data_IF_501562679854
#
_entry.id   IF_501562679854
#
_cell.length_a   1.000
_cell.length_b   1.000
_cell.length_c   1.000
_cell.angle_alpha   90.00
_cell.angle_beta   90.00
_cell.angle_gamma   90.00
#
_symmetry.space_group_name_H-M   'P 1'
#
loop_
_entity.id
_entity.type
_entity.pdbx_description
1 polymer ?
#
# COMPACT_ATOMS: atom_id res chain seq x y z
N UNK A 1 -6.26 -18.29 6.41
CA UNK A 1 -6.07 -16.89 6.98
C UNK A 1 -6.44 -16.05 5.14
N UNK A 2 -7.12 -14.91 5.61
CA UNK A 2 -7.22 -14.15 4.28
C UNK A 2 -6.06 -14.11 4.28
N UNK A 3 -5.22 -13.81 2.61
CA UNK A 3 -4.15 -13.02 2.20
C UNK A 3 -4.44 -11.55 1.87
N UNK A 4 -3.68 -10.97 2.65
CA UNK A 4 -3.91 -9.61 3.00
C UNK A 4 -2.45 -8.68 2.17
N UNK A 5 -2.17 -7.81 2.07
CA UNK A 5 -1.22 -6.79 1.30
C UNK A 5 -1.70 -5.33 1.63
N UNK A 6 -0.76 -4.65 2.11
CA UNK A 6 -1.02 -3.01 2.49
C UNK A 6 0.34 -2.44 1.05
N UNK A 7 -0.58 -1.16 0.50
CA UNK A 7 0.21 -0.33 -0.22
C UNK A 7 0.33 0.87 0.99
N UNK A 8 1.53 1.24 1.30
CA UNK A 8 1.77 2.62 2.27
C UNK A 8 2.13 3.71 1.32
N UNK A 9 1.61 5.08 1.55
CA UNK A 9 2.05 6.21 0.99
C UNK A 9 2.43 7.05 2.14
N UNK A 10 2.67 8.55 1.12
CA UNK A 10 2.97 9.69 2.10
C UNK A 10 2.68 10.52 0.90
N UNK A 11 1.64 11.42 1.36
CA UNK A 11 0.90 12.57 0.33
C UNK A 11 1.83 13.55 1.37
N UNK A 12 3.04 14.75 0.62
CA UNK A 12 3.38 15.54 1.20
C UNK A 12 2.44 16.81 1.52
N UNK A 13 1.83 17.50 2.29
CA UNK A 13 1.13 18.55 2.91
C UNK A 13 0.98 19.74 1.93
N UNK A 14 2.67 20.29 1.31
CA UNK A 14 3.08 21.88 1.09
C UNK A 14 2.81 21.29 -0.47
N UNK A 15 3.02 20.39 -1.21
CA UNK A 15 3.54 19.87 -2.46
C UNK A 15 2.53 19.63 -3.27
N UNK A 16 1.37 18.93 -2.84
CA UNK A 16 0.85 17.83 -3.03
C UNK A 16 1.42 15.98 -3.54
N UNK A 17 2.74 15.86 -3.63
CA UNK A 17 3.37 15.15 -4.16
C UNK A 17 3.36 13.97 -3.17
N UNK A 18 2.26 12.65 -4.35
CA UNK A 18 2.41 11.73 -3.58
C UNK A 18 3.68 10.58 -3.58
N UNK A 19 4.05 10.12 -2.63
CA UNK A 19 5.37 9.29 -2.66
C UNK A 19 4.67 7.80 -2.25
N UNK A 20 5.10 6.48 -2.32
CA UNK A 20 4.85 5.37 -2.32
C UNK A 20 6.26 4.40 -1.55
N UNK A 21 5.70 3.66 -0.74
CA UNK A 21 7.11 3.09 0.24
C UNK A 21 7.55 1.59 -1.11
N UNK A 22 8.28 1.89 -1.84
CA UNK A 22 8.56 0.69 -2.14
C UNK A 22 9.85 0.02 -1.21
N UNK A 23 9.16 -1.66 -0.54
CA UNK A 23 10.77 -2.01 0.15
C UNK A 23 10.92 -3.49 -0.71
N UNK A 24 12.01 -4.03 -0.35
CA UNK A 24 12.42 -4.83 -1.41
C UNK A 24 12.26 -5.42 -2.53
N UNK A 25 11.84 -4.42 -3.29
CA UNK A 25 11.51 -4.21 -4.63
C UNK A 25 10.02 -4.28 -5.07
N UNK A 26 9.30 -4.65 -3.85
CA UNK A 26 7.76 -4.37 -3.96
C UNK A 26 7.16 -3.07 -3.39
N UNK A 27 5.86 -2.92 -3.41
CA UNK A 27 5.06 -2.15 -3.07
C UNK A 27 4.31 -2.26 -2.01
N UNK A 28 3.88 -3.67 -2.17
CA UNK A 28 2.86 -4.35 -0.91
C UNK A 28 3.86 -5.13 0.11
N UNK A 29 2.89 -4.75 1.03
CA UNK A 29 3.72 -5.16 2.29
C UNK A 29 3.09 -6.22 3.23
N UNK A 30 2.96 -7.26 3.96
CA UNK A 30 4.84 -7.57 4.45
C UNK A 30 5.37 -8.19 3.18
N UNK A 31 4.80 -8.62 1.96
CA UNK A 31 5.81 -8.80 1.13
C UNK A 31 4.59 -8.86 -0.35
N UNK A 32 5.78 -9.14 -1.75
CA UNK A 32 5.46 -8.88 -2.75
C UNK A 32 3.94 -9.89 -2.87
N UNK A 33 3.70 -9.43 -4.35
CA UNK A 33 2.17 -9.97 -5.12
C UNK A 33 3.23 -11.25 -5.62
N UNK A 34 2.45 -12.62 -5.63
CA UNK A 34 2.83 -13.43 -6.59
C UNK A 34 2.97 -13.62 -7.76
N UNK A 35 4.05 -14.10 -8.50
CA UNK A 35 4.24 -13.71 -10.03
C UNK A 35 2.93 -14.36 -11.05
N UNK A 36 2.95 -13.46 -11.62
CA UNK A 36 1.59 -13.42 -12.36
C UNK A 36 0.12 -13.65 -11.92
N UNK A 37 -0.20 -12.32 -11.00
CA UNK A 37 -1.10 -12.19 -10.17
C UNK A 37 -1.94 -10.99 -11.21
N UNK A 38 -3.33 -10.74 -10.79
CA UNK A 38 -3.46 -10.02 -11.54
C UNK A 38 -4.81 -8.88 -10.72
N UNK A 39 -5.09 -7.90 -11.05
CA UNK A 39 -6.18 -7.45 -10.05
C UNK A 39 -7.26 -7.54 -10.76
N UNK A 40 -7.97 -7.77 -10.34
CA UNK A 40 -9.26 -8.73 -10.47
C UNK A 40 -10.66 -7.85 -10.17
N UNK A 41 -10.38 -7.04 -8.76
CA UNK A 41 -11.81 -6.35 -8.58
C UNK A 41 -10.95 -4.82 -7.90
N UNK A 42 -11.53 -3.65 -7.79
CA UNK A 42 -11.40 -2.68 -7.28
C UNK A 42 -12.88 -2.18 -6.34
N UNK A 43 -12.57 -1.90 -5.10
CA UNK A 43 -13.70 -1.04 -4.40
C UNK A 43 -13.04 0.15 -4.56
N UNK A 44 -13.71 1.35 -5.60
CA UNK A 44 -13.29 3.19 -5.03
C UNK A 44 -14.39 3.78 -4.41
N UNK A 45 -14.87 3.93 -2.70
CA UNK A 45 -15.58 5.07 -2.66
C UNK A 45 -15.17 5.53 -1.13
N UNK A 46 -15.84 6.69 -1.66
CA UNK A 46 -16.19 7.77 -0.76
C UNK A 46 -17.28 7.47 0.53
N UNK A 47 -18.00 6.74 0.14
CA UNK A 47 -19.41 5.64 1.27
C UNK A 47 -19.16 4.86 2.10
N UNK A 48 -18.38 3.94 1.09
CA UNK A 48 -18.40 2.24 1.74
C UNK A 48 -16.84 2.42 3.10
N UNK A 49 -16.92 2.54 3.46
CA UNK A 49 -16.26 1.97 4.77
C UNK A 49 -15.28 0.11 4.39
N UNK A 50 -14.02 0.43 3.70
CA UNK A 50 -13.51 -0.73 3.27
C UNK A 50 -13.33 -1.91 4.79
N UNK A 51 -13.48 -2.79 5.12
CA UNK A 51 -13.43 -3.89 6.15
C UNK A 51 -11.97 -3.90 6.04
N UNK A 52 -11.53 -3.51 6.78
CA UNK A 52 -9.89 -3.76 7.44
C UNK A 52 -9.74 -5.12 8.72
N UNK A 53 -9.23 -6.38 8.35
CA UNK A 53 -9.05 -7.08 9.82
C UNK A 53 -8.11 -6.93 10.61
N UNK A 54 -8.68 -6.76 12.42
CA UNK A 54 -8.68 -5.69 13.07
C UNK A 54 -7.22 -5.67 14.03
N UNK A 55 -6.32 -6.74 13.23
CA UNK A 55 -4.60 -6.83 14.03
C UNK A 55 -4.15 -6.55 12.62
N UNK A 56 -4.85 -6.52 11.10
CA UNK A 56 -3.48 -6.74 10.08
C UNK A 56 -2.70 -5.50 9.94
N UNK A 57 -2.90 -4.10 10.12
CA UNK A 57 -2.28 -2.58 10.40
C UNK A 57 -0.99 -2.76 11.34
N UNK A 58 -1.57 -3.19 13.08
CA UNK A 58 -0.45 -3.79 14.23
C UNK A 58 0.61 -4.73 13.60
N UNK A 59 0.06 -5.68 12.98
CA UNK A 59 0.75 -6.54 12.89
C UNK A 59 1.96 -6.31 10.67
N UNK A 60 1.33 -5.76 10.59
CA UNK A 60 2.42 -4.69 9.66
C UNK A 60 3.69 -3.51 10.04
N UNK A 61 2.87 -2.71 10.70
CA UNK A 61 3.65 -2.37 11.44
C UNK A 61 4.72 -2.75 12.19
N UNK A 62 4.26 -4.19 12.90
CA UNK A 62 5.58 -4.61 13.72
C UNK A 62 6.83 -5.42 12.75
N UNK A 63 6.06 -5.95 11.61
CA UNK A 63 7.03 -6.77 10.83
C UNK A 63 7.86 -5.85 9.62
N UNK A 64 6.79 -4.14 9.83
CA UNK A 64 7.92 -3.61 9.50
C UNK A 64 8.89 -2.60 10.53
N UNK A 65 9.00 -3.19 11.70
CA UNK A 65 9.97 -2.30 12.68
C UNK A 65 9.25 -0.82 12.99
N UNK A 66 8.01 -0.71 12.78
CA UNK A 66 7.75 0.71 12.67
C UNK A 66 7.05 0.54 14.47
N UNK A 67 6.77 2.33 14.74
CA UNK A 67 5.93 2.20 16.06
C UNK A 67 4.64 2.04 15.75
N UNK A 68 3.64 1.44 16.79
CA UNK A 68 2.43 1.57 16.89
C UNK A 68 1.73 2.37 17.03
N UNK A 69 0.88 2.62 15.30
CA UNK A 69 -0.07 3.41 15.24
C UNK A 69 0.78 3.87 14.19
N UNK A 70 2.11 4.23 14.05
CA UNK A 70 2.57 5.12 12.84
C UNK A 70 1.70 5.17 11.79
N UNK A 71 0.87 3.79 11.10
CA UNK A 71 0.46 3.86 9.85
C UNK A 71 -1.44 4.39 10.21
N UNK A 72 -2.00 4.74 9.20
CA UNK A 72 -3.68 4.82 9.33
C UNK A 72 -3.77 4.20 7.88
N UNK A 73 -5.13 3.40 8.46
CA UNK A 73 -5.37 3.03 7.37
C UNK A 73 -6.39 3.97 6.28
N UNK A 74 -6.05 4.33 5.23
CA UNK A 74 -7.19 5.17 3.67
C UNK A 74 -8.31 4.03 3.92
N UNK A 75 -9.62 4.27 4.07
CA UNK A 75 -11.03 3.68 4.11
C UNK A 75 -11.31 3.66 2.60
N UNK A 76 -10.47 4.40 1.72
CA UNK A 76 -11.59 4.39 0.31
C UNK A 76 -10.87 3.36 -0.84
N UNK A 77 -9.77 3.19 -0.41
CA UNK A 77 -9.73 2.05 -1.26
C UNK A 77 -9.37 0.34 -0.99
N UNK A 78 -9.93 -0.39 -1.56
CA UNK A 78 -9.91 -2.02 -1.42
C UNK A 78 -9.70 -2.33 -3.23
N UNK A 79 -8.66 -3.76 -3.00
CA UNK A 79 -8.43 -4.21 -4.16
C UNK A 79 -8.29 -5.84 -3.94
N UNK A 80 -8.65 -6.65 -4.87
CA UNK A 80 -8.88 -7.87 -4.72
C UNK A 80 -8.12 -7.91 -5.66
N UNK A 81 -6.88 -8.75 -5.71
CA UNK A 81 -6.02 -9.37 -7.13
C UNK A 81 -5.57 -11.20 -6.70
N UNK A 82 -6.21 -11.45 -7.71
CA UNK A 82 -5.93 -12.99 -8.06
C UNK A 82 -4.50 -13.77 -7.80
N UNK A 83 -4.04 -14.13 -6.82
CA UNK A 83 -2.69 -14.94 -6.91
C UNK A 83 -2.91 -16.34 -7.41
N UNK A 84 -1.68 -16.98 -7.54
CA UNK A 84 -2.14 -18.38 -8.15
C UNK A 84 -2.59 -19.41 -7.18
N UNK A 85 -2.87 -19.04 -5.48
CA UNK A 85 -3.54 -19.56 -4.72
C UNK A 85 -5.19 -19.67 -4.83
N UNK A 86 -5.12 -20.48 -3.60
CA UNK A 86 -6.71 -21.32 -3.84
C UNK A 86 -7.69 -20.21 -3.38
N UNK A 87 -7.29 -18.58 -2.69
CA UNK A 87 -7.99 -17.75 -2.30
C UNK A 87 -6.83 -16.19 -2.78
N UNK A 88 -8.38 -15.14 -3.33
CA UNK A 88 -7.76 -14.08 -3.75
C UNK A 88 -6.68 -13.35 -2.29
N UNK A 89 -6.00 -12.16 -3.02
CA UNK A 89 -5.34 -11.37 -2.22
C UNK A 89 -5.79 -9.90 -2.09
N UNK A 90 -6.38 -9.65 -0.86
CA UNK A 90 -7.03 -8.20 -0.29
C UNK A 90 -5.81 -7.28 -0.39
N UNK A 91 -5.88 -6.09 -0.81
CA UNK A 91 -5.02 -4.98 -1.10
C UNK A 91 -5.56 -3.81 -0.09
N UNK A 92 -5.27 -3.00 0.37
CA UNK A 92 -5.23 -2.26 1.43
C UNK A 92 -4.54 -0.95 1.25
N UNK A 93 -5.07 0.30 1.38
CA UNK A 93 -4.15 1.47 1.43
C UNK A 93 -3.78 2.07 2.81
N UNK A 94 -2.78 2.33 2.95
CA UNK A 94 -2.32 3.19 4.38
C UNK A 94 -1.35 4.16 4.39
N UNK A 95 -1.15 5.35 5.02
CA UNK A 95 -0.50 6.49 4.81
C UNK A 95 0.02 6.52 6.17
N UNK A 96 1.14 7.56 6.41
CA UNK A 96 1.68 7.62 7.30
C UNK A 96 0.77 9.52 7.71
N UNK A 97 0.37 9.70 9.13
CA UNK A 97 0.24 10.65 9.50
C UNK A 97 0.64 11.85 9.59
N UNK A 98 1.97 11.33 9.60
CA UNK A 98 3.05 12.69 9.52
C UNK A 98 3.58 13.72 8.68
N UNK A 99 3.96 15.01 8.70
CA UNK A 99 4.20 15.83 7.67
C UNK A 99 5.09 15.98 6.92
N UNK A 100 6.05 15.32 7.50
CA UNK A 100 7.49 14.90 7.17
C UNK A 100 7.34 13.68 6.48
N UNK A 101 8.30 13.44 5.45
CA UNK A 101 8.45 11.99 5.33
C UNK A 101 9.21 10.77 6.01
N UNK A 102 9.05 10.20 6.29
CA UNK A 102 9.80 9.35 7.16
C UNK A 102 10.38 8.59 6.56
N UNK A 103 11.67 8.93 6.28
CA UNK A 103 12.56 8.16 5.70
C UNK A 103 13.33 7.51 6.52
N UNK A 104 13.38 8.03 8.33
CA UNK A 104 14.68 7.43 9.08
C UNK A 104 13.96 6.27 9.74
N UNK A 105 12.40 5.86 9.62
CA UNK A 105 11.58 4.35 9.56
C UNK A 105 11.84 3.54 8.96
N UNK A 106 12.58 3.80 7.36
CA UNK A 106 12.95 2.91 6.31
C UNK A 106 14.07 3.00 5.78
N UNK A 107 14.93 3.49 6.36
CA UNK A 107 16.29 3.59 5.89
C UNK A 107 17.07 2.24 6.25
N UNK A 108 16.80 1.74 6.59
CA UNK A 108 17.86 0.49 7.48
C UNK A 108 17.25 -1.04 6.43
N UNK A 109 16.49 -0.65 6.06
CA UNK A 109 15.57 -2.03 4.94
C UNK A 109 15.81 -1.46 3.54
N UNK A 110 16.99 -0.62 3.16
CA UNK A 110 16.57 -0.43 1.63
C UNK A 110 15.13 -0.04 1.00
N UNK A 111 14.24 0.79 1.75
CA UNK A 111 13.18 1.29 1.65
C UNK A 111 13.23 2.31 1.19
N UNK A 112 12.56 2.89 -0.02
CA UNK A 112 12.30 3.94 -0.93
C UNK A 112 10.41 4.53 -0.77
N UNK A 113 10.69 5.88 -0.44
CA UNK A 113 9.76 6.54 -0.88
C UNK A 113 9.66 6.80 -2.78
N UNK A 114 8.97 6.09 -3.46
CA UNK A 114 9.23 6.44 -4.91
C UNK A 114 7.72 7.22 -5.62
N UNK A 115 7.92 7.81 -6.54
CA UNK A 115 6.47 8.19 -7.21
C UNK A 115 5.79 7.82 -7.95
N UNK A 116 4.81 7.45 -8.39
CA UNK A 116 4.35 6.36 -9.56
C UNK A 116 5.23 6.13 -10.56
N UNK A 117 5.73 7.38 -11.14
CA UNK A 117 6.41 7.55 -12.31
C UNK A 117 8.03 6.65 -12.32
N UNK A 118 8.20 6.96 -10.82
CA UNK A 118 9.38 5.37 -10.81
C UNK A 118 9.16 4.16 -10.22
N UNK A 119 8.06 3.84 -10.58
CA UNK A 119 7.13 2.48 -10.46
C UNK A 119 7.60 1.74 -11.58
N UNK A 120 8.18 2.15 -12.87
CA UNK A 120 8.12 1.59 -14.29
C UNK A 120 8.89 -0.16 -14.23
N UNK A 121 9.28 -0.33 -13.12
CA UNK A 121 10.09 -2.01 -12.94
C UNK A 121 9.30 -2.45 -11.37
N UNK A 122 8.25 -2.05 -11.06
CA UNK A 122 7.28 -2.86 -10.67
C UNK A 122 6.73 -4.44 -10.94
N UNK A 123 6.36 -5.23 -10.43
CA UNK A 123 5.25 -6.15 -10.84
C UNK A 123 4.23 -5.54 -11.73
N UNK A 124 3.60 -5.73 -12.51
CA UNK A 124 2.40 -5.71 -13.61
C UNK A 124 1.26 -5.34 -12.66
N UNK A 125 0.77 -6.16 -11.86
CA UNK A 125 -0.28 -5.97 -10.98
C UNK A 125 0.26 -5.16 -10.08
N UNK A 126 1.27 -4.87 -9.36
CA UNK A 126 1.65 -3.85 -8.03
C UNK A 126 1.39 -2.15 -9.12
N UNK A 127 1.94 -2.11 -10.38
CA UNK A 127 2.25 -1.11 -11.15
C UNK A 127 0.39 -0.76 -11.43
N UNK A 128 -0.53 -1.61 -11.58
CA UNK A 128 -1.71 -1.81 -12.09
C UNK A 128 -2.35 -1.04 -10.30
N UNK A 129 -2.07 -1.74 -9.48
CA UNK A 129 -2.83 -1.08 -7.73
C UNK A 129 -2.09 0.12 -7.55
N UNK A 130 -1.28 0.80 -7.89
CA UNK A 130 -0.27 1.81 -7.58
C UNK A 130 -1.39 3.21 -8.34
N UNK A 131 -1.93 2.74 -9.80
CA UNK A 131 -2.38 3.43 -10.51
C UNK A 131 -3.88 3.32 -10.14
N UNK A 132 -4.37 2.65 -9.28
CA UNK A 132 -6.00 2.91 -8.70
C UNK A 132 -5.65 3.71 -7.81
N UNK A 133 -4.65 3.27 -6.50
CA UNK A 133 -4.26 3.91 -5.22
C UNK A 133 -4.17 5.35 -5.61
N UNK A 134 -3.30 6.02 -6.86
CA UNK A 134 -2.61 7.27 -7.01
C UNK A 134 -4.14 8.11 -7.41
N UNK A 135 -5.18 7.03 -8.57
CA UNK A 135 -6.24 7.84 -9.06
C UNK A 135 -6.83 8.24 -8.20
N UNK A 136 -6.94 7.65 -6.18
CA UNK A 136 -8.09 8.10 -5.16
C UNK A 136 -7.13 8.86 -4.68
N UNK A 137 -6.31 9.00 -4.43
CA UNK A 137 -5.54 10.40 -3.59
C UNK A 137 -5.05 11.31 -4.71
N UNK A 138 -5.64 11.46 -5.56
CA UNK A 138 -5.77 12.74 -6.16
C UNK A 138 -6.94 13.33 -6.31
N UNK A 139 -7.97 12.34 -6.24
CA UNK A 139 -9.86 12.92 -5.98
C UNK A 139 -10.04 13.46 -4.74
N UNK A 140 -9.15 13.26 -3.20
CA UNK A 140 -9.39 13.82 -2.15
C UNK A 140 -8.49 15.00 -2.25
#
# INVERSE_FOLDING_TARGET
MSDSRLIIYHKHKFSGRTLFLRLDGTVCQPGGLPDGSQVTASKISTEQTVDVPPQFLSDVEQQLGLSSGALKIDREFQATVDGSGESPIEVYLAYFPTVDTPHEEVADREGKFIAITEGRRLPPAELELLRLAYSIIMDD
#
